data_IF_437688018589
#
_entry.id   IF_437688018589
#
_cell.length_a   1.000
_cell.length_b   1.000
_cell.length_c   1.000
_cell.angle_alpha   90.00
_cell.angle_beta   90.00
_cell.angle_gamma   90.00
#
_symmetry.space_group_name_H-M   'P 1'
#
loop_
_entity.id
_entity.type
_entity.pdbx_description
1 polymer ?
#
# COMPACT_ATOMS: atom_id res chain seq x y z
N UNK A 1 -46.02 8.49 -1.56
CA UNK A 1 -45.86 6.81 -1.09
C UNK A 1 -44.73 6.71 -0.93
N UNK A 2 -43.69 6.14 -0.42
CA UNK A 2 -43.63 6.03 0.74
C UNK A 2 -42.22 7.05 1.13
N UNK A 3 -42.27 8.01 1.63
CA UNK A 3 -41.22 8.75 2.56
C UNK A 3 -40.90 7.82 3.55
N UNK A 4 -40.00 6.86 3.67
CA UNK A 4 -39.27 6.46 5.03
C UNK A 4 -38.17 8.09 4.91
N UNK A 5 -38.30 8.89 5.91
CA UNK A 5 -37.88 9.80 6.57
C UNK A 5 -36.89 8.58 7.46
N UNK A 6 -35.59 8.40 7.11
CA UNK A 6 -34.25 7.62 8.22
C UNK A 6 -34.88 8.23 9.93
N UNK A 7 -34.67 7.60 10.50
CA UNK A 7 -34.73 7.86 11.64
C UNK A 7 -33.09 8.19 12.30
N UNK A 8 -33.23 9.45 12.61
CA UNK A 8 -32.49 10.62 12.86
C UNK A 8 -30.96 10.33 13.19
N UNK A 9 -29.50 10.48 11.63
CA UNK A 9 -28.37 10.38 12.41
C UNK A 9 -27.63 8.93 12.29
N UNK A 10 -28.02 8.19 11.12
CA UNK A 10 -27.63 6.66 11.69
C UNK A 10 -27.53 6.86 10.11
N UNK A 11 -26.05 6.78 9.78
CA UNK A 11 -25.29 6.73 8.23
C UNK A 11 -26.05 5.31 7.49
N UNK A 12 -26.19 5.25 6.42
CA UNK A 12 -26.89 3.99 5.89
C UNK A 12 -25.91 3.50 5.03
N UNK A 13 -25.12 2.61 5.40
CA UNK A 13 -23.77 1.69 4.56
C UNK A 13 -24.51 1.22 3.74
N UNK A 14 -25.70 0.51 3.34
CA UNK A 14 -26.60 -0.22 2.45
C UNK A 14 -27.10 0.81 1.05
N UNK A 15 -27.56 1.98 1.55
CA UNK A 15 -28.03 3.13 0.94
C UNK A 15 -26.76 3.71 0.35
N UNK A 16 -26.05 4.17 0.54
CA UNK A 16 -24.61 4.38 0.04
C UNK A 16 -24.30 3.53 -1.06
N UNK A 17 -24.18 1.92 -0.77
CA UNK A 17 -23.58 1.32 -2.01
C UNK A 17 -24.58 1.00 -3.16
N UNK A 18 -25.84 0.76 -2.68
CA UNK A 18 -26.92 0.83 -3.44
C UNK A 18 -26.98 2.93 -4.89
N UNK A 19 -26.74 3.72 -4.17
CA UNK A 19 -26.26 4.87 -4.53
C UNK A 19 -24.99 4.76 -5.67
N UNK A 20 -24.27 4.19 -4.92
CA UNK A 20 -22.92 4.31 -5.73
C UNK A 20 -22.40 3.12 -7.23
N UNK A 21 -23.41 2.13 -6.87
CA UNK A 21 -23.90 0.73 -7.85
C UNK A 21 -24.91 1.63 -8.83
N UNK A 22 -25.40 2.40 -8.59
CA UNK A 22 -26.64 3.15 -9.67
C UNK A 22 -25.51 4.42 -10.37
N UNK A 23 -25.20 4.90 -9.75
CA UNK A 23 -23.74 5.82 -10.41
C UNK A 23 -22.89 5.11 -11.36
N UNK A 24 -22.52 6.18 -12.53
CA UNK A 24 -20.83 5.64 -13.39
C UNK A 24 -19.76 5.55 -12.30
N UNK A 25 -18.96 4.30 -12.11
CA UNK A 25 -17.69 4.66 -11.91
C UNK A 25 -16.93 5.84 -11.55
N UNK A 26 -16.79 6.24 -12.03
CA UNK A 26 -16.17 8.05 -12.01
C UNK A 26 -16.81 9.07 -11.45
N UNK A 27 -18.15 8.65 -10.84
CA UNK A 27 -19.34 9.74 -10.08
C UNK A 27 -19.25 8.79 -8.25
N UNK A 28 -18.37 7.64 -8.03
CA UNK A 28 -18.80 6.95 -6.93
C UNK A 28 -18.13 7.92 -5.59
N UNK A 29 -16.88 8.80 -6.05
CA UNK A 29 -16.44 10.27 -5.07
C UNK A 29 -17.62 11.48 -4.84
N UNK A 30 -18.04 11.45 -5.93
CA UNK A 30 -19.26 12.68 -5.83
C UNK A 30 -20.82 12.00 -5.52
N UNK A 31 -21.07 10.78 -5.37
CA UNK A 31 -21.59 10.16 -4.45
C UNK A 31 -21.58 9.95 -3.26
N UNK A 32 -20.64 9.46 -2.51
CA UNK A 32 -20.27 9.80 -1.08
C UNK A 32 -19.92 11.19 -0.61
N UNK A 33 -20.04 12.07 -1.37
CA UNK A 33 -19.67 13.36 -0.92
C UNK A 33 -21.07 14.23 -0.97
N UNK A 34 -21.73 14.06 -1.08
CA UNK A 34 -22.64 14.18 -1.19
C UNK A 34 -23.56 13.98 -0.04
N UNK A 35 -23.76 12.14 -0.07
CA UNK A 35 -24.49 11.48 0.73
C UNK A 35 -23.73 11.80 2.26
N UNK A 36 -22.74 12.03 2.08
CA UNK A 36 -21.78 12.65 4.03
C UNK A 36 -22.93 14.37 4.54
N UNK A 37 -23.07 14.90 3.14
CA UNK A 37 -23.91 16.02 3.47
C UNK A 37 -25.05 16.15 3.53
N UNK A 38 -26.02 15.00 2.48
CA UNK A 38 -27.16 15.06 3.28
C UNK A 38 -27.55 14.26 4.42
N UNK A 39 -27.01 12.81 4.83
CA UNK A 39 -26.67 12.54 5.82
C UNK A 39 -26.42 13.09 7.13
N UNK A 40 -25.32 13.44 7.24
CA UNK A 40 -24.48 14.27 8.55
C UNK A 40 -25.17 15.66 8.64
N UNK A 41 -25.58 15.88 7.51
CA UNK A 41 -25.83 18.16 7.32
C UNK A 41 -24.19 18.31 7.36
N UNK A 42 -23.23 17.78 6.87
CA UNK A 42 -22.17 18.51 6.74
C UNK A 42 -21.98 20.00 5.39
N UNK A 43 -21.53 20.94 5.84
CA UNK A 43 -21.08 22.02 5.06
C UNK A 43 -20.84 21.79 3.13
N UNK A 44 -19.73 20.62 3.12
CA UNK A 44 -18.82 20.43 2.45
C UNK A 44 -18.49 18.99 2.40
N UNK A 45 -18.28 17.44 1.77
CA UNK A 45 -17.04 16.63 1.62
C UNK A 45 -16.05 16.85 0.86
N UNK A 46 -15.24 16.09 0.90
CA UNK A 46 -14.22 15.68 -0.47
C UNK A 46 -13.47 14.30 0.22
N UNK A 47 -13.19 13.46 -1.20
CA UNK A 47 -12.24 12.33 -0.97
C UNK A 47 -11.02 13.12 -1.62
N UNK A 48 -10.22 12.57 -1.02
CA UNK A 48 -8.77 12.92 -1.59
C UNK A 48 -7.69 11.24 -1.71
N UNK A 49 -7.39 11.23 -2.96
CA UNK A 49 -6.91 10.07 -3.22
C UNK A 49 -5.14 10.08 -2.73
N UNK A 50 -4.92 9.52 -2.09
CA UNK A 50 -3.16 9.54 -2.26
C UNK A 50 -2.01 9.07 -3.38
N UNK A 51 -1.28 10.07 -4.01
CA UNK A 51 -0.22 9.40 -5.26
C UNK A 51 0.50 8.50 -4.77
N UNK A 52 1.31 7.82 -5.47
CA UNK A 52 1.75 6.92 -5.53
C UNK A 52 2.79 7.08 -4.84
N UNK A 53 3.54 8.25 -4.25
CA UNK A 53 4.47 9.07 -3.36
C UNK A 53 3.97 8.83 -1.78
N UNK A 54 2.93 9.32 -2.03
CA UNK A 54 2.36 9.03 -0.39
C UNK A 54 2.67 11.09 -0.42
N UNK A 55 2.93 11.69 -0.87
CA UNK A 55 3.45 13.20 -0.60
C UNK A 55 2.34 14.49 -1.06
N UNK A 56 1.70 13.76 -1.87
CA UNK A 56 0.52 14.49 -2.50
C UNK A 56 -0.66 13.57 -2.21
N UNK A 57 -1.99 14.64 -1.89
CA UNK A 57 -3.28 14.03 -2.20
C UNK A 57 -3.67 14.96 -3.22
N UNK A 58 -4.45 14.26 -4.30
CA UNK A 58 -5.56 14.84 -5.44
C UNK A 58 -6.78 14.75 -5.39
N UNK A 59 -7.39 15.74 -4.72
CA UNK A 59 -8.91 16.19 -4.39
C UNK A 59 -9.41 16.32 -5.66
N UNK A 60 -10.61 15.67 -5.77
CA UNK A 60 -11.32 15.34 -6.83
C UNK A 60 -12.37 16.63 -6.65
N UNK A 61 -12.62 17.54 -7.12
CA UNK A 61 -13.39 18.75 -7.85
C UNK A 61 -14.46 18.35 -8.38
N UNK A 62 -16.13 18.39 -8.51
CA UNK A 62 -16.79 17.73 -9.19
C UNK A 62 -17.23 19.07 -10.25
N UNK A 63 -16.88 18.64 -11.49
CA UNK A 63 -17.25 19.27 -12.52
C UNK A 63 -18.03 20.40 -12.82
N UNK A 64 -17.64 21.77 -12.23
CA UNK A 64 -18.46 23.07 -12.83
C UNK A 64 -19.14 22.79 -13.88
N UNK A 65 -17.83 22.61 -15.05
CA UNK A 65 -17.88 23.39 -16.65
C UNK A 65 -17.33 21.88 -17.27
N UNK A 66 -18.13 21.00 -16.78
CA UNK A 66 -17.19 20.01 -17.64
C UNK A 66 -15.88 19.52 -17.88
N UNK A 67 -14.93 19.91 -17.62
CA UNK A 67 -13.50 19.89 -17.22
C UNK A 67 -13.36 19.09 -16.02
N UNK A 68 -12.67 18.31 -15.09
CA UNK A 68 -12.40 17.88 -13.92
C UNK A 68 -11.11 18.23 -13.36
N UNK A 69 -11.29 19.29 -12.44
CA UNK A 69 -10.40 19.80 -11.98
C UNK A 69 -9.98 18.97 -10.46
N UNK A 70 -8.31 18.58 -10.92
CA UNK A 70 -7.28 18.60 -9.42
C UNK A 70 -6.86 19.01 -8.54
N UNK A 71 -7.24 19.17 -7.55
CA UNK A 71 -6.27 20.04 -6.92
C UNK A 71 -5.04 19.28 -5.76
N UNK A 72 -3.51 19.44 -5.68
CA UNK A 72 -2.86 18.77 -5.34
C UNK A 72 -2.78 19.48 -3.58
N UNK A 73 -2.62 18.78 -3.07
CA UNK A 73 -2.29 19.06 -1.79
C UNK A 73 -1.41 18.27 -1.02
N UNK A 74 -0.25 18.81 -0.46
CA UNK A 74 0.73 18.52 0.21
C UNK A 74 0.54 17.80 1.49
N UNK A 75 1.23 16.37 1.90
CA UNK A 75 0.92 15.82 2.93
C UNK A 75 1.66 15.89 4.47
N UNK A 76 2.73 16.50 3.83
CA UNK A 76 3.51 16.33 5.17
C UNK A 76 2.93 18.52 6.31
N UNK A 77 3.06 18.25 7.65
CA UNK A 77 2.68 19.15 8.09
C UNK A 77 1.41 19.13 8.32
N UNK A 78 0.27 18.45 7.02
CA UNK A 78 -0.94 18.77 7.43
C UNK A 78 -1.63 17.13 8.86
N UNK A 79 -2.99 17.88 8.73
CA UNK A 79 -4.10 16.71 9.21
C UNK A 79 -4.26 15.95 8.48
N UNK A 80 -4.45 15.89 7.13
CA UNK A 80 -4.74 14.85 6.36
C UNK A 80 -3.30 13.68 6.56
N UNK A 81 -1.97 14.54 6.03
CA UNK A 81 -1.13 13.52 6.33
C UNK A 81 -1.05 12.60 7.85
N UNK A 82 -1.34 13.47 9.30
CA UNK A 82 -1.26 12.69 10.01
C UNK A 82 -2.24 11.72 10.00
N UNK A 83 -3.43 11.93 9.52
CA UNK A 83 -4.60 10.54 9.50
C UNK A 83 -4.17 9.67 8.42
N UNK A 84 -3.52 9.93 7.30
CA UNK A 84 -2.77 8.85 6.14
C UNK A 84 -1.83 8.10 7.31
N UNK A 85 -1.15 8.87 8.17
CA UNK A 85 0.21 8.02 8.49
C UNK A 85 -0.59 7.20 9.45
N UNK A 86 -1.45 7.52 10.78
CA UNK A 86 -1.32 6.73 11.89
C UNK A 86 -2.96 5.91 11.76
N UNK A 87 -3.64 6.49 10.38
CA UNK A 87 -4.74 5.60 10.21
C UNK A 87 -5.88 5.86 11.05
N UNK A 88 -5.95 7.10 11.72
CA UNK A 88 -7.14 7.08 12.79
C UNK A 88 -7.66 8.60 11.95
N UNK A 89 -8.82 8.44 12.49
CA UNK A 89 -9.59 9.84 12.43
C UNK A 89 -8.81 11.42 13.17
N UNK A 90 -9.29 12.41 12.50
CA UNK A 90 -8.75 13.20 13.56
C UNK A 90 -9.59 14.03 13.11
N UNK A 91 -9.92 15.38 14.17
CA UNK A 91 -10.51 16.57 13.83
C UNK A 91 -9.80 17.86 14.36
N UNK A 92 -10.45 19.26 13.60
CA UNK A 92 -9.23 20.19 13.71
C UNK A 92 -10.65 21.36 13.92
N UNK A 93 -10.75 22.24 15.04
CA UNK A 93 -11.68 23.49 14.74
C UNK A 93 -10.58 24.75 14.58
N UNK A 94 -11.35 24.74 13.34
CA UNK A 94 -10.81 26.15 12.73
C UNK A 94 -12.36 27.31 12.77
N UNK A 95 -12.03 28.38 13.93
CA UNK A 95 -13.14 29.46 13.80
C UNK A 95 -14.81 29.14 14.02
N UNK A 96 -15.67 29.15 13.56
CA UNK A 96 -16.53 28.37 13.40
C UNK A 96 -17.01 27.44 12.24
N UNK A 97 -16.32 26.46 12.13
CA UNK A 97 -15.82 25.21 11.84
C UNK A 97 -15.04 24.20 12.19
N UNK A 98 -16.07 23.14 11.98
CA UNK A 98 -15.17 21.44 12.48
C UNK A 98 -14.95 20.81 11.50
N UNK A 99 -13.87 20.72 11.08
CA UNK A 99 -12.79 19.51 10.21
C UNK A 99 -12.92 18.35 10.51
N UNK A 100 -13.63 17.29 9.91
CA UNK A 100 -13.38 15.87 10.50
C UNK A 100 -12.41 15.05 9.35
N UNK A 101 -11.35 14.46 9.03
CA UNK A 101 -10.71 14.03 8.89
C UNK A 101 -10.84 12.64 8.82
N UNK A 102 -10.68 11.52 7.91
CA UNK A 102 -10.80 9.85 7.99
C UNK A 102 -10.49 9.50 7.30
N UNK A 103 -9.31 8.32 7.21
CA UNK A 103 -8.51 7.61 6.39
C UNK A 103 -9.41 6.30 5.19
N UNK A 104 -9.49 6.41 4.19
CA UNK A 104 -9.85 5.64 3.52
C UNK A 104 -8.90 4.62 3.35
N UNK A 105 -8.80 3.29 3.90
CA UNK A 105 -8.21 2.17 4.48
C UNK A 105 -9.13 0.76 3.80
N UNK A 106 -8.03 -0.29 3.16
CA UNK A 106 -8.70 -1.31 2.88
C UNK A 106 -7.14 -2.22 3.27
N UNK A 107 -7.49 -3.56 4.29
CA UNK A 107 -6.26 -4.33 4.55
C UNK A 107 -4.91 -3.38 4.71
N UNK A 108 -4.99 -2.09 5.31
CA UNK A 108 -3.94 -1.14 5.63
C UNK A 108 -3.20 -0.33 4.76
N UNK A 109 -3.50 -0.51 3.62
CA UNK A 109 -3.12 0.45 2.16
C UNK A 109 -3.70 1.56 2.63
N UNK A 110 -3.17 2.49 2.36
CA UNK A 110 -3.38 3.87 2.80
C UNK A 110 -4.45 4.26 1.06
N UNK A 111 -5.28 4.17 0.90
CA UNK A 111 -5.96 4.93 -0.21
C UNK A 111 -5.96 6.13 -0.17
N UNK A 112 -6.44 6.92 0.61
CA UNK A 112 -6.44 8.57 0.64
C UNK A 112 -7.26 8.67 1.79
N UNK A 113 -8.06 9.64 1.97
CA UNK A 113 -8.59 10.65 2.64
C UNK A 113 -9.80 11.18 2.45
N UNK A 114 -11.15 11.04 3.44
CA UNK A 114 -12.21 11.68 3.29
C UNK A 114 -11.88 13.18 4.20
N UNK A 115 -12.22 14.41 3.93
CA UNK A 115 -12.80 15.51 4.91
C UNK A 115 -14.25 15.68 4.65
N UNK A 116 -14.52 15.92 5.34
CA UNK A 116 -16.04 16.58 5.82
C UNK A 116 -15.60 17.81 7.16
N UNK A 117 -16.47 18.80 6.30
CA UNK A 117 -16.83 19.97 6.93
C UNK A 117 -17.96 20.77 7.88
N UNK A 118 -18.00 20.86 9.16
CA UNK A 118 -19.47 20.84 10.16
C UNK A 118 -19.62 21.76 10.77
N UNK A 119 -20.47 23.23 10.31
CA UNK A 119 -20.91 24.25 11.56
C UNK A 119 -19.96 23.70 13.00
N UNK A 120 -19.17 24.84 13.65
CA UNK A 120 -18.81 24.38 14.89
C UNK A 120 -19.98 23.91 15.80
N UNK A 121 -19.53 23.11 17.00
CA UNK A 121 -20.70 22.93 17.57
C UNK A 121 -20.76 24.37 18.78
N UNK A 122 -22.08 24.61 18.73
CA UNK A 122 -22.50 25.77 19.44
C UNK A 122 -22.58 25.58 21.48
N UNK A 123 -22.10 26.15 21.70
CA UNK A 123 -22.47 25.99 23.17
C UNK A 123 -24.15 26.43 23.37
N UNK A 124 -24.26 25.15 23.85
CA UNK A 124 -25.99 25.22 24.69
C UNK A 124 -26.96 25.91 24.21
N UNK A 125 -26.76 26.78 22.98
CA UNK A 125 -28.18 27.92 23.12
C UNK A 125 -28.51 28.69 21.58
N UNK A 126 -27.98 27.24 20.57
CA UNK A 126 -28.21 27.83 18.61
C UNK A 126 -28.27 27.07 18.10
N UNK A 127 -28.91 27.06 16.75
CA UNK A 127 -29.80 25.86 15.95
C UNK A 127 -29.11 25.00 15.27
N UNK A 128 -27.87 24.72 15.78
CA UNK A 128 -26.88 23.32 15.71
C UNK A 128 -26.45 22.69 17.15
N UNK A 129 -27.52 22.63 18.00
CA UNK A 129 -27.74 21.88 19.21
C UNK A 129 -27.55 20.51 19.05
N UNK A 130 -26.58 20.07 19.85
CA UNK A 130 -26.47 18.37 19.93
C UNK A 130 -27.58 17.79 20.26
N UNK A 131 -28.03 16.53 20.27
CA UNK A 131 -29.35 16.03 20.51
C UNK A 131 -29.60 16.30 21.72
N UNK A 132 -30.59 16.72 22.37
CA UNK A 132 -30.85 16.92 23.75
C UNK A 132 -30.56 15.88 24.64
N UNK A 133 -29.39 16.50 25.71
CA UNK A 133 -28.96 15.22 26.37
C UNK A 133 -27.53 14.61 25.79
N UNK A 134 -27.41 14.97 24.45
CA UNK A 134 -25.52 14.42 24.43
C UNK A 134 -24.47 15.40 24.46
N UNK A 135 -23.28 15.26 24.85
CA UNK A 135 -22.33 16.09 25.30
C UNK A 135 -21.81 16.32 23.53
N UNK A 136 -20.96 17.34 23.42
CA UNK A 136 -20.05 17.84 22.27
C UNK A 136 -19.65 16.47 22.33
N UNK A 137 -18.89 16.28 22.99
CA UNK A 137 -17.79 15.18 23.02
C UNK A 137 -18.58 13.90 22.10
N UNK A 138 -19.69 13.41 22.55
CA UNK A 138 -20.48 12.29 22.28
C UNK A 138 -21.11 12.42 20.84
N UNK A 139 -21.33 14.06 20.77
CA UNK A 139 -21.51 13.94 18.77
C UNK A 139 -20.11 14.35 18.32
N UNK A 140 -19.23 14.53 18.07
CA UNK A 140 -17.70 14.18 17.80
C UNK A 140 -17.68 12.91 17.59
N UNK A 141 -17.58 12.23 18.55
CA UNK A 141 -17.51 10.60 18.52
C UNK A 141 -18.33 10.14 17.98
N UNK A 142 -19.87 10.68 17.49
CA UNK A 142 -20.79 9.83 16.72
C UNK A 142 -19.99 10.34 15.29
N UNK A 143 -20.48 11.44 15.05
CA UNK A 143 -19.83 12.09 13.29
C UNK A 143 -18.44 11.26 12.88
N UNK A 144 -17.53 10.70 14.29
CA UNK A 144 -16.15 10.33 13.64
C UNK A 144 -16.59 8.86 13.32
N UNK A 145 -17.54 8.29 14.38
CA UNK A 145 -17.52 6.96 13.74
C UNK A 145 -18.09 6.79 12.51
N UNK A 146 -19.53 7.65 12.20
CA UNK A 146 -20.04 7.59 10.87
C UNK A 146 -19.33 7.72 9.87
N UNK A 147 -18.41 8.47 10.02
CA UNK A 147 -17.76 8.93 8.74
C UNK A 147 -16.29 8.10 8.50
N UNK A 148 -15.59 7.10 9.55
CA UNK A 148 -15.16 6.40 9.55
C UNK A 148 -15.68 4.93 9.06
N UNK A 149 -16.84 4.65 9.37
CA UNK A 149 -17.55 3.23 8.24
C UNK A 149 -17.62 3.79 6.88
N UNK A 150 -18.15 5.05 6.71
CA UNK A 150 -18.53 5.55 5.09
C UNK A 150 -16.97 5.71 4.31
N UNK A 151 -15.45 6.38 5.09
CA UNK A 151 -14.66 6.14 5.08
C UNK A 151 -13.89 4.45 4.48
N UNK A 152 -14.10 3.23 5.02
CA UNK A 152 -13.89 1.88 5.18
C UNK A 152 -14.22 1.39 3.73
N UNK A 153 -16.02 2.03 3.86
CA UNK A 153 -16.82 1.17 2.76
C UNK A 153 -16.37 1.88 1.49
N UNK A 154 -16.11 2.62 1.42
CA UNK A 154 -15.63 3.65 0.04
C UNK A 154 -14.76 2.86 0.08
N UNK A 155 -13.29 2.64 0.47
CA UNK A 155 -12.01 2.09 0.25
C UNK A 155 -11.99 0.78 -0.87
N UNK A 156 -13.47 0.07 -0.65
CA UNK A 156 -13.37 -0.94 -1.39
C UNK A 156 -14.06 -1.13 -2.93
N UNK A 157 -15.33 0.09 -2.76
CA UNK A 157 -15.86 0.65 -3.62
C UNK A 157 -14.34 1.27 -4.54
N UNK A 158 -13.51 1.94 -3.85
CA UNK A 158 -12.39 2.66 -4.96
C UNK A 158 -11.44 1.59 -5.58
N UNK A 159 -11.41 0.74 -4.64
CA UNK A 159 -10.91 -0.92 -5.53
C UNK A 159 -11.85 -1.43 -6.25
N UNK A 160 -13.09 -1.95 -6.22
CA UNK A 160 -13.56 -1.92 -7.09
C UNK A 160 -13.61 -1.32 -8.48
N UNK A 161 -13.84 0.08 -8.30
CA UNK A 161 -14.01 0.73 -9.51
C UNK A 161 -12.69 1.37 -10.12
N UNK A 162 -12.09 0.93 -9.72
CA UNK A 162 -10.64 1.16 -10.24
C UNK A 162 -10.25 0.21 -12.10
N UNK A 163 -11.30 -0.79 -11.94
CA UNK A 163 -11.37 -1.23 -12.81
C UNK A 163 -12.07 -1.03 -14.14
N UNK A 164 -13.18 -0.07 -14.00
CA UNK A 164 -14.15 0.87 -15.00
C UNK A 164 -13.63 2.52 -15.38
N UNK A 165 -13.15 2.91 -14.21
CA UNK A 165 -12.29 4.28 -14.45
C UNK A 165 -11.24 4.13 -14.25
N UNK A 166 -10.30 5.50 -15.12
CA UNK A 166 -8.86 5.84 -15.15
C UNK A 166 -8.78 6.82 -13.76
N UNK A 167 -9.82 7.32 -13.46
CA UNK A 167 -10.17 8.41 -12.56
C UNK A 167 -9.11 8.20 -11.74
N UNK A 168 -9.18 7.11 -10.74
CA UNK A 168 -8.26 6.85 -9.47
C UNK A 168 -6.81 7.24 -9.77
N UNK A 169 -6.45 6.61 -11.01
CA UNK A 169 -4.81 6.32 -11.66
C UNK A 169 -4.92 7.43 -11.92
N UNK A 170 -5.80 8.14 -12.29
CA UNK A 170 -4.58 9.59 -13.07
C UNK A 170 -4.81 10.50 -11.60
N UNK A 171 -5.03 10.42 -10.64
CA UNK A 171 -5.68 11.55 -9.17
C UNK A 171 -3.77 10.43 -8.32
N UNK A 172 -3.35 9.41 -8.68
CA UNK A 172 -2.02 8.57 -8.44
C UNK A 172 -1.20 9.13 -9.16
N UNK A 173 -1.27 9.98 -10.05
CA UNK A 173 -0.14 10.24 -10.78
C UNK A 173 0.57 11.73 -10.46
N UNK A 174 1.49 11.88 -9.97
CA UNK A 174 1.80 12.89 -9.89
C UNK A 174 2.51 13.44 -11.30
N UNK A 175 3.06 12.30 -12.02
CA UNK A 175 4.09 12.63 -13.64
C UNK A 175 3.53 11.97 -14.00
N UNK A 176 3.77 11.99 -15.50
CA UNK A 176 3.50 11.00 -16.57
C UNK A 176 4.68 10.16 -16.29
N UNK A 177 4.14 8.88 -16.76
CA UNK A 177 5.26 7.77 -16.60
C UNK A 177 5.87 7.15 -18.24
N UNK A 178 6.65 6.79 -18.87
CA UNK A 178 7.48 6.66 -19.66
C UNK A 178 6.81 5.44 -20.06
N UNK A 179 7.04 4.39 -20.99
CA UNK A 179 6.23 3.29 -21.68
C UNK A 179 6.85 2.37 -20.63
N UNK A 180 8.19 2.30 -20.57
CA UNK A 180 9.18 0.77 -19.68
C UNK A 180 7.98 1.19 -17.77
N UNK A 181 8.54 2.08 -17.37
CA UNK A 181 7.75 2.54 -15.94
C UNK A 181 6.12 2.16 -15.47
N UNK A 182 5.70 2.44 -17.08
CA UNK A 182 4.08 2.07 -16.84
C UNK A 182 4.06 0.23 -16.97
N UNK A 183 4.73 -0.48 -18.17
CA UNK A 183 4.73 -2.23 -18.14
C UNK A 183 5.03 -2.34 -16.46
N UNK A 184 6.19 -2.16 -16.03
CA UNK A 184 6.47 -2.66 -14.63
C UNK A 184 6.01 -2.11 -13.74
N UNK A 185 5.51 -0.82 -13.43
CA UNK A 185 3.77 -0.67 -12.72
C UNK A 185 3.03 -1.48 -12.95
N UNK A 186 2.26 -1.78 -13.76
CA UNK A 186 1.80 -2.76 -13.84
C UNK A 186 1.60 -4.09 -13.56
N UNK A 187 2.89 -4.70 -13.65
CA UNK A 187 3.35 -5.92 -12.96
C UNK A 187 3.23 -6.24 -11.68
N UNK A 188 3.90 -4.94 -10.83
CA UNK A 188 3.63 -4.65 -9.40
C UNK A 188 1.73 -4.59 -8.92
N UNK A 189 2.46 -5.84 -7.24
CA UNK A 189 0.72 -5.81 -6.81
C UNK A 189 -0.17 -4.16 -6.96
N UNK A 190 -1.59 -4.40 -6.87
CA UNK A 190 -2.58 -3.85 -7.49
C UNK A 190 -2.52 -2.74 -5.79
N UNK A 191 -2.05 -3.50 -4.87
CA UNK A 191 -1.85 -3.18 -3.61
C UNK A 191 -0.31 -3.51 -2.64
N UNK A 192 -0.11 -2.21 -2.62
CA UNK A 192 1.43 -2.12 -2.21
C UNK A 192 1.65 -2.75 -0.61
N UNK A 193 0.47 -2.90 0.01
CA UNK A 193 0.70 -2.57 1.75
C UNK A 193 -0.88 -4.25 1.74
N UNK A 194 -0.43 -5.24 2.61
CA UNK A 194 -1.58 -6.08 3.29
C UNK A 194 -1.24 -6.13 4.88
N UNK A 195 -2.07 -5.96 5.55
CA UNK A 195 -2.35 -6.69 6.69
C UNK A 195 -2.88 -8.15 6.79
N UNK A 196 -2.50 -9.29 7.54
CA UNK A 196 -3.52 -10.02 7.99
C UNK A 196 -3.05 -10.30 8.89
N UNK A 197 -3.85 -11.89 9.50
CA UNK A 197 -3.70 -11.95 10.89
C UNK A 197 -2.56 -12.11 11.38
N UNK A 198 -1.87 -12.99 10.59
CA UNK A 198 -0.43 -13.61 10.77
C UNK A 198 1.09 -12.63 10.38
N UNK A 199 0.70 -12.08 9.33
CA UNK A 199 1.39 -10.94 8.93
C UNK A 199 1.48 -9.16 8.47
N UNK A 200 2.09 -8.22 9.02
CA UNK A 200 2.00 -6.98 7.81
C UNK A 200 2.95 -7.30 6.58
N UNK A 201 2.73 -6.97 5.16
CA UNK A 201 3.70 -6.41 4.07
C UNK A 201 3.32 -5.12 3.78
N UNK A 202 4.88 -4.60 3.31
CA UNK A 202 4.40 -3.55 2.43
C UNK A 202 5.86 -3.44 1.36
N UNK A 203 5.67 -3.19 0.11
CA UNK A 203 6.77 -2.39 -1.07
C UNK A 203 6.20 -1.07 -1.38
N UNK A 204 7.45 -0.94 -1.68
CA UNK A 204 7.69 0.61 -2.78
C UNK A 204 8.94 0.10 -3.61
N UNK A 205 8.70 0.93 -4.57
CA UNK A 205 9.30 1.01 -5.82
C UNK A 205 9.54 2.46 -5.98
N UNK A 206 10.61 3.32 -5.89
CA UNK A 206 11.14 4.26 -6.56
C UNK A 206 11.77 4.45 -7.93
N UNK A 207 10.89 4.57 -8.73
CA UNK A 207 11.59 4.67 -9.56
C UNK A 207 12.86 5.38 -10.57
N UNK A 208 13.58 4.81 -11.28
CA UNK A 208 14.56 5.56 -11.92
C UNK A 208 14.11 6.04 -13.53
N UNK A 209 14.96 7.50 -13.94
CA UNK A 209 14.24 8.21 -14.94
C UNK A 209 14.64 7.22 -16.43
N UNK A 210 15.47 5.79 -16.23
CA UNK A 210 15.91 5.54 -17.87
C UNK A 210 15.86 3.83 -17.13
N UNK A 211 15.39 3.42 -15.81
CA UNK A 211 15.49 1.74 -16.26
C UNK A 211 13.87 1.35 -15.23
N UNK A 212 13.35 0.39 -15.57
CA UNK A 212 11.98 -0.31 -15.43
C UNK A 212 12.51 -1.88 -15.55
N UNK A 213 12.56 -2.32 -13.93
CA UNK A 213 13.50 -3.70 -14.22
C UNK A 213 13.07 -4.38 -12.59
N UNK A 214 12.91 -3.54 -11.69
CA UNK A 214 12.96 -4.01 -10.50
C UNK A 214 10.81 -4.46 -10.52
N UNK A 215 10.76 -5.60 -9.87
CA UNK A 215 9.82 -5.89 -9.59
C UNK A 215 9.47 -6.14 -8.14
N UNK A 216 8.44 -6.47 -6.83
CA UNK A 216 8.46 -7.21 -6.20
C UNK A 216 6.34 -7.92 -6.47
N UNK A 217 6.64 -9.24 -5.69
CA UNK A 217 5.01 -9.33 -5.50
C UNK A 217 4.52 -10.59 -4.45
N UNK A 218 3.88 -9.89 -4.29
CA UNK A 218 3.11 -11.12 -3.13
C UNK A 218 1.48 -12.18 -3.12
N UNK A 219 1.34 -12.99 -2.28
CA UNK A 219 0.20 -13.35 -2.53
C UNK A 219 -0.11 -14.04 -0.84
N UNK A 220 -1.53 -13.68 -0.63
CA UNK A 220 -1.62 -14.50 0.58
C UNK A 220 -2.68 -15.91 0.02
N UNK A 221 -2.28 -16.84 0.18
CA UNK A 221 -2.79 -18.45 -0.10
C UNK A 221 -3.76 -18.85 1.41
N UNK A 222 -4.51 -20.02 1.73
CA UNK A 222 -5.01 -20.59 2.70
C UNK A 222 -4.17 -20.72 3.96
N UNK A 223 -2.88 -21.19 3.53
CA UNK A 223 -1.66 -21.84 4.66
C UNK A 223 -0.56 -21.03 4.23
N UNK A 224 -0.48 -20.38 3.03
CA UNK A 224 0.72 -19.60 2.48
C UNK A 224 1.26 -18.62 2.46
N UNK A 225 2.29 -17.69 2.37
CA UNK A 225 2.76 -16.61 2.18
C UNK A 225 3.73 -16.84 0.95
N UNK A 226 3.59 -16.41 -0.37
CA UNK A 226 4.47 -16.29 -1.13
C UNK A 226 4.85 -15.03 -1.22
N UNK A 227 6.36 -14.66 -1.38
CA UNK A 227 6.85 -13.22 -1.84
C UNK A 227 7.98 -12.66 -2.86
N UNK A 228 8.17 -12.46 -3.80
CA UNK A 228 8.99 -12.50 -4.54
C UNK A 228 9.62 -10.95 -4.67
N UNK A 229 10.85 -10.78 -4.87
CA UNK A 229 11.29 -9.48 -5.19
C UNK A 229 12.59 -9.99 -6.34
N UNK A 230 12.01 -9.20 -7.39
CA UNK A 230 13.03 -9.58 -8.81
C UNK A 230 14.09 -8.17 -9.36
N UNK A 231 14.74 -8.38 -9.88
CA UNK A 231 15.28 -7.60 -10.69
C UNK A 231 16.10 -7.51 -12.01
N UNK A 232 15.63 -7.54 -12.81
CA UNK A 232 15.60 -7.65 -14.62
C UNK A 232 16.67 -6.46 -14.94
N UNK A 233 18.10 -7.23 -15.33
CA UNK A 233 19.14 -6.58 -15.86
C UNK A 233 18.69 -6.21 -17.53
N UNK A 234 19.03 -4.63 -17.30
CA UNK A 234 19.14 -3.76 -18.24
C UNK A 234 17.83 -2.49 -17.97
N UNK A 235 17.78 -1.93 -19.25
CA UNK A 235 17.03 -0.77 -18.84
C UNK A 235 15.75 -0.58 -19.81
N UNK A 236 14.71 0.55 -19.79
CA UNK A 236 13.66 0.38 -20.66
C UNK A 236 13.04 -0.35 -21.02
N UNK A 237 12.63 -0.42 -21.75
CA UNK A 237 11.57 -1.81 -22.39
C UNK A 237 12.11 -3.44 -22.61
N UNK A 238 13.19 -3.38 -22.62
CA UNK A 238 13.84 -4.46 -22.50
C UNK A 238 13.52 -5.27 -21.35
N UNK A 239 14.03 -4.84 -20.09
CA UNK A 239 14.12 -4.99 -18.59
C UNK A 239 12.50 -5.24 -17.88
N UNK A 240 11.60 -4.50 -18.46
CA UNK A 240 10.45 -3.78 -18.43
C UNK A 240 9.45 -5.85 -19.08
N UNK A 241 10.43 -6.09 -20.35
CA UNK A 241 9.94 -7.47 -20.63
C UNK A 241 10.58 -8.84 -19.55
N UNK A 242 11.79 -8.57 -19.41
CA UNK A 242 12.01 -10.26 -19.08
C UNK A 242 11.35 -9.72 -17.44
N UNK A 243 11.15 -8.65 -17.05
CA UNK A 243 10.57 -8.38 -15.56
C UNK A 243 8.58 -9.27 -15.98
N UNK A 244 8.12 -8.94 -17.19
CA UNK A 244 6.72 -9.47 -17.31
C UNK A 244 7.07 -10.80 -17.59
N UNK A 245 7.87 -11.47 -18.31
CA UNK A 245 8.04 -13.46 -18.29
C UNK A 245 8.24 -13.45 -16.70
N UNK A 246 8.91 -13.03 -16.10
CA UNK A 246 9.67 -13.79 -15.00
C UNK A 246 8.57 -13.25 -13.83
N UNK A 247 7.60 -12.21 -13.53
CA UNK A 247 6.28 -12.22 -12.65
C UNK A 247 5.20 -13.03 -13.30
N UNK A 248 5.09 -13.22 -14.23
CA UNK A 248 3.45 -14.05 -14.86
C UNK A 248 4.21 -15.44 -14.97
N UNK A 249 5.49 -15.93 -15.02
CA UNK A 249 6.16 -17.61 -15.10
C UNK A 249 5.33 -17.80 -13.48
N UNK A 250 5.79 -17.20 -11.87
CA UNK A 250 5.90 -16.98 -10.86
C UNK A 250 4.60 -17.03 -10.63
N UNK A 251 3.43 -16.41 -11.45
CA UNK A 251 2.09 -16.39 -10.90
C UNK A 251 1.39 -17.61 -11.73
N UNK A 252 1.56 -17.52 -12.69
CA UNK A 252 1.08 -19.07 -13.15
C UNK A 252 1.69 -20.44 -12.51
N UNK A 253 2.67 -20.54 -12.26
CA UNK A 253 3.04 -21.82 -11.54
C UNK A 253 2.09 -21.77 -9.77
N UNK A 254 2.24 -20.69 -9.54
CA UNK A 254 1.13 -20.69 -8.37
C UNK A 254 0.18 -20.86 -8.29
N UNK A 255 -1.09 -20.85 -9.79
CA UNK A 255 -2.32 -21.23 -9.78
C UNK A 255 -1.97 -22.69 -10.22
N UNK A 256 -1.04 -23.78 -9.97
CA UNK A 256 -1.54 -25.06 -10.85
C UNK A 256 -1.53 -25.74 -9.56
N UNK A 257 -2.49 -26.48 -8.90
CA UNK A 257 -3.02 -27.51 -7.97
C UNK A 257 -1.79 -28.27 -7.61
N UNK A 258 -0.73 -28.77 -8.01
CA UNK A 258 0.41 -29.30 -7.68
C UNK A 258 0.98 -28.43 -6.19
N UNK A 259 2.16 -29.73 -5.47
CA UNK A 259 2.46 -29.19 -4.52
C UNK A 259 3.80 -28.10 -4.84
N UNK A 260 3.09 -27.31 -3.94
CA UNK A 260 3.93 -25.67 -4.35
C UNK A 260 5.36 -25.49 -3.67
N UNK A 261 6.28 -26.53 -3.93
CA UNK A 261 7.28 -26.67 -4.14
C UNK A 261 8.55 -25.84 -5.00
N UNK A 262 9.10 -24.47 -3.78
CA UNK A 262 9.76 -23.07 -3.97
C UNK A 262 11.15 -23.74 -5.20
N UNK A 263 11.41 -24.78 -4.79
CA UNK A 263 12.61 -25.33 -6.15
C UNK A 263 12.02 -25.30 -7.77
N UNK A 264 10.62 -25.88 -7.55
CA UNK A 264 10.18 -26.07 -8.78
C UNK A 264 9.50 -24.74 -9.28
N UNK A 265 9.33 -24.04 -8.67
CA UNK A 265 8.73 -22.89 -9.16
C UNK A 265 9.76 -21.40 -9.86
N UNK A 266 11.30 -21.66 -8.91
CA UNK A 266 12.41 -21.25 -10.04
C UNK A 266 12.97 -22.19 -10.69
N UNK A 267 12.93 -23.23 -10.79
CA UNK A 267 13.40 -23.70 -12.25
C UNK A 267 12.34 -23.48 -13.04
N UNK A 268 11.27 -23.34 -13.18
CA UNK A 268 9.78 -23.19 -13.92
C UNK A 268 10.53 -21.83 -14.48
N UNK A 269 10.35 -20.88 -13.81
CA UNK A 269 11.06 -19.72 -14.08
C UNK A 269 12.31 -19.32 -14.94
N UNK A 270 13.17 -20.22 -14.30
CA UNK A 270 14.51 -20.12 -15.03
C UNK A 270 14.09 -20.86 -16.69
N UNK A 271 13.60 -21.71 -16.92
CA UNK A 271 13.52 -22.17 -18.58
C UNK A 271 12.39 -21.09 -18.95
N UNK A 272 11.67 -20.68 -18.39
CA UNK A 272 10.95 -19.82 -19.31
C UNK A 272 12.21 -18.42 -19.81
N UNK A 273 12.94 -18.25 -19.19
CA UNK A 273 13.79 -17.30 -19.19
C UNK A 273 14.87 -17.31 -20.40
N UNK A 274 14.93 -18.59 -19.97
CA UNK A 274 16.24 -19.12 -21.28
C UNK A 274 15.57 -19.47 -22.49
N UNK A 275 14.11 -19.69 -22.21
CA UNK A 275 13.27 -19.74 -23.78
C UNK A 275 13.13 -18.37 -24.27
N UNK A 276 12.95 -17.37 -23.53
CA UNK A 276 12.27 -16.44 -23.89
C UNK A 276 13.11 -15.12 -23.72
N UNK A 277 14.52 -15.47 -23.24
CA UNK A 277 15.68 -13.96 -23.05
C UNK A 277 16.76 -14.20 -24.08
N UNK A 278 17.54 -13.53 -24.55
CA UNK A 278 18.31 -14.01 -25.35
C UNK A 278 20.05 -13.81 -23.85
N UNK A 279 21.25 -14.29 -24.33
CA UNK A 279 22.36 -14.80 -23.54
C UNK A 279 22.67 -13.67 -22.42
N UNK A 280 22.83 -12.45 -22.93
CA UNK A 280 23.15 -11.25 -21.98
C UNK A 280 21.92 -10.87 -20.90
N UNK A 281 20.67 -11.63 -21.35
CA UNK A 281 19.41 -11.30 -20.05
C UNK A 281 19.01 -11.97 -18.96
N UNK A 282 19.26 -11.70 -18.01
CA UNK A 282 19.20 -12.61 -16.91
C UNK A 282 18.05 -11.61 -15.86
N UNK A 283 17.20 -12.27 -14.85
CA UNK A 283 16.78 -11.43 -13.83
C UNK A 283 17.12 -12.32 -12.43
N UNK A 284 17.69 -11.43 -11.15
CA UNK A 284 18.18 -11.75 -10.32
C UNK A 284 16.98 -11.70 -9.33
N UNK A 285 16.57 -12.46 -8.22
CA UNK A 285 16.16 -12.29 -7.70
C UNK A 285 15.35 -13.07 -6.10
N UNK A 286 14.88 -12.49 -5.19
CA UNK A 286 14.67 -13.74 -4.38
C UNK A 286 13.65 -13.99 -4.03
N UNK A 287 12.92 -15.20 -3.62
CA UNK A 287 11.56 -16.23 -3.67
C UNK A 287 11.42 -16.53 -2.47
N UNK A 288 10.35 -16.31 -1.70
CA UNK A 288 10.39 -16.32 -0.76
C UNK A 288 8.77 -17.22 -0.49
N UNK A 289 8.88 -18.35 0.26
CA UNK A 289 7.35 -19.26 0.93
C UNK A 289 7.36 -19.51 2.08
N UNK A 290 6.55 -18.92 3.01
CA UNK A 290 6.33 -18.92 4.25
C UNK A 290 4.79 -19.71 4.33
N UNK A 291 4.82 -20.86 5.47
CA UNK A 291 3.94 -21.13 5.94
C UNK A 291 3.26 -20.84 7.16
N UNK A 292 2.17 -20.09 6.96
CA UNK A 292 1.17 -19.20 8.18
C UNK A 292 0.83 -19.87 9.27
N UNK A 293 0.68 -21.08 9.35
CA UNK A 293 0.64 -21.66 10.51
C UNK A 293 1.73 -21.89 11.59
N UNK A 294 3.01 -22.26 10.94
CA UNK A 294 4.48 -22.31 12.08
C UNK A 294 5.29 -21.42 11.39
N UNK A 295 4.81 -20.23 10.77
CA UNK A 295 5.92 -19.15 10.59
C UNK A 295 7.18 -20.04 9.61
N UNK A 296 7.48 -21.20 9.38
CA UNK A 296 8.54 -22.08 8.72
C UNK A 296 8.67 -20.81 7.18
N UNK A 297 10.32 -19.96 6.99
CA UNK A 297 10.19 -19.56 5.77
C UNK A 297 11.06 -21.03 5.00
N UNK A 298 10.86 -20.79 3.62
CA UNK A 298 11.69 -20.99 2.56
C UNK A 298 11.94 -20.35 2.02
N UNK A 299 13.34 -20.35 1.04
CA UNK A 299 13.97 -19.30 0.31
C UNK A 299 14.34 -19.74 -0.90
N UNK A 300 14.83 -19.03 -2.22
CA UNK A 300 15.33 -19.35 -2.79
C UNK A 300 16.08 -18.42 -3.67
N UNK A 301 17.27 -17.70 -3.91
CA UNK A 301 18.60 -16.62 -4.20
C UNK A 301 18.62 -16.61 -5.30
N UNK A 302 18.08 -16.57 -6.14
CA UNK A 302 18.86 -16.55 -7.87
C UNK A 302 19.44 -15.47 -8.19
N UNK A 303 20.84 -15.55 -7.78
CA UNK A 303 21.39 -14.28 -8.28
C UNK A 303 21.43 -12.96 -7.37
N UNK A 304 20.89 -12.49 -6.69
CA UNK A 304 20.18 -11.11 -5.83
C UNK A 304 21.14 -11.31 -4.21
N UNK A 305 21.01 -9.67 -4.06
CA UNK A 305 21.69 -9.51 -2.94
C UNK A 305 21.09 -9.85 -1.64
N UNK A 306 21.84 -9.85 -0.37
CA UNK A 306 21.30 -9.98 1.00
C UNK A 306 20.28 -9.98 1.52
N UNK A 307 19.53 -10.08 2.23
CA UNK A 307 18.37 -9.33 2.69
C UNK A 307 18.56 -9.29 4.23
N UNK A 308 18.02 -8.74 5.14
CA UNK A 308 17.81 -8.20 6.86
C UNK A 308 16.71 -8.86 7.42
N UNK A 309 17.20 -9.40 8.42
CA UNK A 309 16.20 -10.31 9.23
C UNK A 309 16.62 -9.04 11.02
N UNK A 310 15.04 -8.35 11.15
CA UNK A 310 15.29 -7.82 12.26
C UNK A 310 14.94 -8.57 13.48
N UNK A 311 15.33 -8.91 14.63
CA UNK A 311 15.10 -9.75 15.72
C UNK A 311 15.31 -9.39 17.18
N UNK A 312 14.18 -8.87 18.12
CA UNK A 312 14.64 -7.82 19.17
C UNK A 312 15.25 -6.58 19.10
N UNK A 313 14.95 -6.09 18.31
CA UNK A 313 15.86 -4.62 18.31
C UNK A 313 16.64 -5.16 16.97
N UNK A 314 17.90 -6.42 16.92
CA UNK A 314 19.17 -6.24 16.54
C UNK A 314 18.86 -6.89 14.94
N UNK A 315 19.76 -5.96 13.89
CA UNK A 315 19.52 -6.23 12.65
C UNK A 315 20.62 -7.40 11.97
N UNK A 316 19.94 -8.63 11.12
CA UNK A 316 20.77 -9.42 11.04
C UNK A 316 20.84 -9.45 9.30
N UNK A 317 22.05 -9.25 8.54
CA UNK A 317 22.44 -9.38 7.06
C UNK A 317 22.26 -11.25 6.73
N UNK A 318 21.24 -11.11 6.04
CA UNK A 318 21.16 -12.98 5.97
C UNK A 318 21.57 -13.13 4.19
N UNK A 319 23.09 -13.51 4.32
CA UNK A 319 23.85 -13.62 3.24
C UNK A 319 24.59 -14.85 3.10
N UNK A 320 23.08 -15.64 2.26
CA UNK A 320 23.09 -17.21 1.83
C UNK A 320 23.63 -16.89 0.59
N UNK A 321 24.73 -17.68 0.13
CA UNK A 321 25.46 -17.75 -0.87
C UNK A 321 24.05 -18.08 -1.98
N UNK A 322 24.23 -17.21 -2.96
CA UNK A 322 23.22 -17.07 -4.40
C UNK A 322 23.92 -18.06 -5.26
N UNK A 323 22.63 -18.88 -5.88
CA UNK A 323 22.74 -19.86 -6.83
C UNK A 323 22.59 -18.23 -8.30
N UNK A 324 22.65 -19.28 -9.61
CA UNK A 324 23.10 -18.08 -10.80
C UNK A 324 21.38 -17.95 -11.01
N UNK A 325 21.73 -16.47 -11.57
CA UNK A 325 20.49 -15.88 -12.12
C UNK A 325 19.43 -16.09 -12.74
N UNK A 326 17.91 -16.08 -12.64
CA UNK A 326 17.10 -17.20 -13.41
C UNK A 326 17.66 -16.83 -15.07
N UNK A 327 17.52 -17.40 -16.32
CA UNK A 327 18.02 -17.09 -17.86
C UNK A 327 19.48 -16.98 -17.68
N UNK A 328 20.32 -17.19 -16.86
CA UNK A 328 21.84 -17.51 -16.76
C UNK A 328 22.23 -18.51 -17.37
N UNK A 329 21.65 -19.80 -16.98
CA UNK A 329 21.89 -20.72 -17.29
C UNK A 329 20.93 -22.07 -17.20
N UNK A 330 20.86 -23.13 -18.45
CA UNK A 330 19.79 -23.79 -18.49
C UNK A 330 19.50 -24.74 -17.28
N UNK A 331 20.42 -25.61 -17.08
CA UNK A 331 20.53 -26.46 -15.97
C UNK A 331 20.68 -26.09 -14.64
N UNK A 332 20.10 -24.75 -13.82
CA UNK A 332 20.50 -24.22 -12.73
C UNK A 332 19.52 -24.96 -11.61
N UNK A 333 20.52 -25.29 -10.56
CA UNK A 333 19.99 -26.03 -9.36
C UNK A 333 19.72 -24.63 -8.99
N UNK A 334 18.34 -24.45 -7.87
CA UNK A 334 17.96 -23.72 -6.88
C UNK A 334 18.13 -24.81 -5.57
N UNK A 335 18.62 -24.15 -4.43
CA UNK A 335 18.91 -24.20 -3.55
C UNK A 335 17.64 -23.70 -2.35
N UNK A 336 17.23 -24.63 -1.97
CA UNK A 336 16.32 -23.83 -0.90
C UNK A 336 16.40 -24.00 0.53
N UNK A 337 16.69 -23.10 1.07
CA UNK A 337 16.93 -22.28 2.30
C UNK A 337 16.01 -22.31 3.34
N UNK A 338 16.43 -22.28 4.62
CA UNK A 338 14.87 -22.70 5.54
C UNK A 338 15.49 -21.51 6.75
N UNK A 339 14.40 -20.55 7.14
CA UNK A 339 14.76 -19.52 8.31
C UNK A 339 13.19 -19.38 8.98
N UNK A 340 13.51 -19.93 10.47
CA UNK A 340 12.00 -20.11 11.31
C UNK A 340 11.80 -18.75 11.43
N UNK A 341 10.72 -17.98 11.13
CA UNK A 341 9.91 -16.87 11.80
C UNK A 341 9.39 -16.70 12.89
N UNK A 342 10.08 -15.76 13.75
CA UNK A 342 9.22 -15.74 15.81
C UNK A 342 8.24 -14.37 15.70
N UNK A 343 7.66 -14.24 16.36
CA UNK A 343 6.47 -13.51 16.56
C UNK A 343 7.30 -11.98 17.01
N UNK A 344 7.41 -10.82 16.19
CA UNK A 344 8.18 -9.70 16.01
C UNK A 344 9.40 -9.61 15.11
N UNK A 345 9.50 -10.55 14.60
CA UNK A 345 10.62 -11.00 13.19
C UNK A 345 9.89 -9.68 12.51
N UNK A 346 10.98 -8.88 11.47
CA UNK A 346 10.78 -8.00 10.55
C UNK A 346 11.76 -7.90 9.57
N UNK A 347 11.53 -8.88 8.43
CA UNK A 347 11.96 -8.94 7.43
C UNK A 347 12.24 -7.68 6.28
N UNK A 348 13.51 -7.67 6.00
CA UNK A 348 13.43 -6.17 4.84
C UNK A 348 14.12 -6.73 3.66
N UNK A 349 13.58 -7.21 2.48
CA UNK A 349 14.35 -7.18 1.22
C UNK A 349 14.71 -5.84 0.49
N UNK A 350 15.47 -5.63 -0.40
CA UNK A 350 15.52 -4.43 -1.42
C UNK A 350 16.63 -5.06 -2.12
N UNK A 351 16.37 -3.96 -3.27
CA UNK A 351 17.37 -4.32 -4.80
C UNK A 351 18.53 -3.66 -4.38
N UNK A 352 19.57 -2.94 -5.77
CA UNK A 352 20.69 -2.65 -5.51
C UNK A 352 20.61 -1.46 -5.61
N UNK A 353 19.31 -0.97 -6.26
CA UNK A 353 19.49 0.89 -5.74
C UNK A 353 18.93 1.43 -4.45
N UNK A 354 18.75 0.36 -4.00
CA UNK A 354 18.62 0.88 -2.41
C UNK A 354 20.45 0.29 -1.61
N UNK A 355 21.66 0.07 -2.67
CA UNK A 355 22.46 -0.17 -1.74
C UNK A 355 23.49 0.60 -2.82
N UNK A 356 23.32 1.17 -3.96
CA UNK A 356 24.39 1.41 -4.44
C UNK A 356 25.16 2.53 -4.21
N UNK A 357 26.31 3.06 -4.77
CA UNK A 357 27.34 3.87 -4.41
C UNK A 357 26.82 5.26 -3.57
N UNK A 358 25.55 5.57 -4.34
CA UNK A 358 25.21 6.96 -3.50
C UNK A 358 24.61 6.76 -2.11
N UNK A 359 23.60 5.47 -2.74
CA UNK A 359 22.99 5.08 -1.44
C UNK A 359 23.43 4.45 -0.24
N UNK A 360 24.87 3.84 -0.45
CA UNK A 360 26.03 2.92 0.48
C UNK A 360 26.06 4.43 1.07
N UNK A 361 25.92 5.69 1.41
CA UNK A 361 25.87 6.18 2.36
C UNK A 361 24.78 6.02 3.31
N UNK A 362 23.59 5.58 3.02
CA UNK A 362 22.78 4.86 3.55
C UNK A 362 23.07 4.06 4.69
N UNK A 363 23.16 3.42 6.09
CA UNK A 363 23.05 2.26 6.89
C UNK A 363 22.01 1.49 7.19
N UNK A 364 21.54 0.82 5.99
CA UNK A 364 20.10 0.05 6.01
C UNK A 364 20.01 -0.50 7.13
N UNK A 365 20.48 -1.30 8.24
CA UNK A 365 20.98 -1.74 9.59
C UNK A 365 20.04 -0.99 10.54
N UNK A 366 20.74 0.31 10.26
CA UNK A 366 20.63 0.97 11.60
C UNK A 366 19.98 2.02 11.80
N UNK A 367 19.01 2.31 9.97
CA UNK A 367 17.45 2.98 9.63
C UNK A 367 16.42 1.87 9.86
N UNK A 368 16.73 0.63 9.27
CA UNK A 368 15.58 -0.32 10.48
C UNK A 368 15.73 -0.39 11.95
N UNK A 369 16.82 -0.26 12.20
CA UNK A 369 17.09 -0.67 13.64
C UNK A 369 16.10 0.70 14.50
N UNK A 370 16.51 2.13 13.87
CA UNK A 370 16.18 2.94 14.51
C UNK A 370 14.80 3.56 14.33
N UNK A 371 13.75 3.15 12.92
CA UNK A 371 12.53 2.79 12.69
C UNK A 371 12.16 1.83 12.65
N UNK A 372 12.12 1.06 13.68
CA UNK A 372 11.43 -0.29 14.19
C UNK A 372 9.59 -0.22 14.59
N UNK A 373 9.67 1.26 14.84
CA UNK A 373 7.88 1.64 15.34
C UNK A 373 7.31 2.01 14.60
N UNK A 374 8.21 2.34 13.00
CA UNK A 374 6.83 2.89 11.79
C UNK A 374 6.23 1.17 11.26
N UNK A 375 5.07 1.22 10.85
CA UNK A 375 4.63 0.44 10.79
C UNK A 375 5.47 0.06 8.96
N UNK A 376 5.47 -0.71 8.72
CA UNK A 376 6.33 -1.53 6.94
C UNK A 376 5.90 -0.03 5.83
N UNK A 377 4.12 -0.23 5.72
CA UNK A 377 4.75 1.39 4.61
C UNK A 377 4.96 2.14 4.87
N UNK A 378 5.10 2.99 6.14
CA UNK A 378 5.82 4.06 5.93
C UNK A 378 7.61 3.93 6.15
N UNK A 379 7.58 2.46 6.79
CA UNK A 379 8.71 2.62 6.60
C UNK A 379 10.05 2.22 5.10
N UNK A 380 9.29 1.50 4.35
CA UNK A 380 9.31 1.70 2.96
C UNK A 380 9.86 2.43 2.12
N UNK A 381 8.60 3.59 2.44
CA UNK A 381 8.75 4.92 1.68
C UNK A 381 9.96 5.38 2.49
N UNK A 382 10.16 5.68 4.33
CA UNK A 382 10.77 6.24 4.47
C UNK A 382 12.81 6.11 4.40
N UNK A 383 12.68 4.84 4.19
CA UNK A 383 14.12 4.29 2.94
C UNK A 383 14.37 4.32 1.69
N UNK A 384 13.17 4.43 0.77
CA UNK A 384 13.51 4.87 -0.14
C UNK A 384 13.52 6.65 -0.32
N UNK A 385 12.75 7.32 1.03
CA UNK A 385 13.35 8.55 0.57
C UNK A 385 14.52 9.09 0.66
N UNK A 386 15.29 8.46 1.97
CA UNK A 386 16.57 8.33 2.62
C UNK A 386 17.47 8.34 0.72
N UNK A 387 17.20 7.04 0.27
CA UNK A 387 17.92 6.52 -0.88
C UNK A 387 18.02 7.83 -1.96
N UNK A 388 16.41 8.04 -2.39
CA UNK A 388 16.44 9.15 -3.33
C UNK A 388 17.14 10.40 -2.32
N UNK A 389 17.09 11.04 -1.74
CA UNK A 389 17.63 12.64 -1.41
C UNK A 389 19.09 12.37 -1.22
N UNK A 390 19.98 10.63 -0.70
CA UNK A 390 21.40 10.68 -0.97
C UNK A 390 21.68 11.05 -2.36
N UNK A 391 20.89 10.18 -3.26
CA UNK A 391 21.44 10.53 -4.12
C UNK A 391 20.79 11.66 -5.07
N UNK A 392 20.47 12.65 -4.52
CA UNK A 392 20.43 14.14 -4.70
C UNK A 392 19.40 14.09 -5.83
N UNK A 393 18.12 13.22 -5.92
CA UNK A 393 17.03 13.07 -6.53
C UNK A 393 17.73 12.17 -7.88
N UNK A 394 18.56 11.88 -8.45
CA UNK A 394 18.44 11.41 -9.52
C UNK A 394 19.26 9.79 -9.09
N UNK A 395 18.39 8.80 -9.11
CA UNK A 395 18.65 7.07 -9.21
C UNK A 395 19.24 6.83 -10.53
N UNK A 396 20.22 5.96 -9.87
CA UNK A 396 21.37 5.21 -11.45
C UNK A 396 20.32 4.13 -11.44
N UNK A 397 19.58 3.39 -10.27
CA UNK A 397 18.95 1.71 -11.02
C UNK A 397 17.49 2.27 -9.87
N UNK A 398 16.35 1.64 -10.17
CA UNK A 398 15.17 1.26 -9.31
C UNK A 398 15.62 0.89 -8.16
N UNK A 399 15.32 1.72 -7.04
CA UNK A 399 15.22 1.37 -5.39
C UNK A 399 13.86 1.15 -5.27
N UNK A 400 13.88 0.00 -4.78
CA UNK A 400 12.76 -1.13 -4.59
C UNK A 400 13.35 -1.69 -3.08
N UNK A 401 12.21 -1.62 -2.38
CA UNK A 401 12.06 -2.69 -0.56
C UNK A 401 11.16 -2.93 -0.57
N UNK A 402 10.95 -4.02 0.36
CA UNK A 402 9.30 -4.64 0.79
C UNK A 402 10.01 -5.06 2.11
N UNK A 403 8.81 -4.83 2.62
CA UNK A 403 9.12 -5.13 4.33
C UNK A 403 7.75 -6.13 4.92
N UNK A 404 7.69 -7.39 5.81
CA UNK A 404 7.48 -8.06 5.86
C UNK A 404 7.10 -8.00 7.58
N UNK A 405 6.80 -8.08 8.50
CA UNK A 405 6.25 -8.01 10.11
C UNK A 405 5.75 -8.74 9.56
N UNK A 406 6.35 -10.20 10.78
CA UNK A 406 5.42 -11.21 11.26
C UNK A 406 5.10 -11.31 12.80
N UNK A 407 3.73 -11.31 13.04
CA UNK A 407 2.86 -11.30 14.30
C UNK A 407 2.85 -12.59 15.00
N UNK A 408 2.85 -13.98 14.38
CA UNK A 408 2.66 -15.34 14.82
C UNK A 408 1.18 -15.25 15.74
N UNK A 409 0.06 -14.90 14.73
CA UNK A 409 -1.23 -15.54 15.67
C UNK A 409 -1.84 -16.82 15.10
N UNK A 410 -2.55 -17.54 15.37
CA UNK A 410 -3.72 -18.19 15.24
C UNK A 410 -4.91 -17.70 15.53
N UNK A 411 -5.28 -16.90 15.28
CA UNK A 411 -6.99 -16.05 14.93
C UNK A 411 -7.25 -14.49 14.54
N UNK A 412 -8.46 -14.19 15.10
CA UNK A 412 -8.59 -12.98 14.47
C UNK A 412 -8.54 -11.78 15.47
N UNK A 413 -7.35 -11.63 15.67
CA UNK A 413 -6.90 -10.36 16.85
C UNK A 413 -6.89 -8.93 16.03
N UNK A 414 -6.76 -8.90 14.59
CA UNK A 414 -6.86 -7.47 14.07
C UNK A 414 -7.98 -6.91 14.10
N UNK A 415 -8.09 -5.76 14.78
CA UNK A 415 -9.13 -4.73 15.14
C UNK A 415 -9.20 -3.94 13.71
N UNK A 416 -10.58 -3.87 12.82
CA UNK A 416 -10.53 -3.29 11.86
C UNK A 416 -11.35 -2.34 11.59
N UNK A 417 -11.73 -1.48 12.78
CA UNK A 417 -13.34 -0.98 12.84
C UNK A 417 -13.04 0.52 11.56
N UNK A 418 -12.03 0.40 10.96
CA UNK A 418 -11.82 1.49 9.91
C UNK A 418 -11.09 0.95 8.56
N UNK A 419 -10.29 -0.18 8.47
CA UNK A 419 -9.71 -0.92 7.27
C UNK A 419 -8.01 -1.51 7.70
N UNK A 420 -7.94 -0.71 8.52
CA UNK A 420 -6.47 -0.64 9.01
C UNK A 420 -6.60 -1.44 10.52
N UNK A 421 -5.48 -1.49 11.41
CA UNK A 421 -5.08 -1.88 12.16
C UNK A 421 -4.52 -0.64 13.40
N UNK A 422 -5.19 0.08 13.94
CA UNK A 422 -4.47 1.21 14.63
C UNK A 422 -3.46 1.28 15.54
N UNK A 423 -3.57 -0.01 15.91
CA UNK A 423 -2.55 -0.38 16.98
C UNK A 423 -1.05 -0.75 16.11
N UNK A 424 -1.13 -1.27 15.13
CA UNK A 424 0.37 -1.55 13.80
C UNK A 424 0.33 -0.32 13.23
N UNK A 425 -0.22 0.41 12.80
CA UNK A 425 0.11 2.01 12.07
C UNK A 425 1.20 2.57 13.22
N UNK A 426 1.77 3.64 12.54
CA UNK A 426 2.76 4.60 12.83
C UNK A 426 2.15 5.43 14.04
N UNK A 427 2.06 5.48 14.87
CA UNK A 427 2.46 6.69 16.04
C UNK A 427 2.00 7.99 15.18
N UNK A 428 1.68 8.69 16.16
CA UNK A 428 1.82 10.69 15.56
C UNK A 428 3.34 11.00 15.55
N UNK A 429 3.43 11.97 14.62
CA UNK A 429 5.04 12.28 14.54
C UNK A 429 5.20 13.03 16.31
N UNK A 430 6.57 12.51 16.55
CA UNK A 430 7.17 12.98 18.10
C UNK A 430 7.38 14.57 17.72
#
# INVERSE_FOLDING_TARGET
MLNAVSEHGVFDAMALLDAIERAAPADAADVLTTRLQEDLGALSASFLIADYSSDILARFSSPRDGAMVMEKVRVHGTLQGRVLRTQRPSSDLDGDRLLIVAPVTGRGEAIGVIEVVFPAPAAEDGAGAAPVGTTIADHLDHLTTEISQAAHLFAYTVVLNRRYTDLFEWGRRSVPLELAAEIQRRLLPDSFTCESAQASIAGWLEPSAAVAGDTFDYSFEPADLYLSLTDAMGHGLASALLATVTVNGLRNIRQVPAPRDLAAMADHVNALMVEHSNLEQFVTGLLFHIDLPSGALRAVNAGHIPFYLMRGGMVEQIGWPPEPAFGMFPETAYAVRHLQLRAGDRLLLVTDGMIDRNAARIDLPAQLSANSHLHPRELVQHLARLVLDACDGDLQDDATVMCLDWHQRSGPSRRVSSGADPKRASGPER
#
